data_IF_523331708214
#
_entry.id   IF_523331708214
#
_cell.length_a   1.000
_cell.length_b   1.000
_cell.length_c   1.000
_cell.angle_alpha   90.00
_cell.angle_beta   90.00
_cell.angle_gamma   90.00
#
_symmetry.space_group_name_H-M   'P 1'
#
loop_
_entity.id
_entity.type
_entity.pdbx_description
1 polymer ?
#
# COMPACT_ATOMS: atom_id res chain seq x y z
N UNK A 1 -25.70 -18.32 2.12
CA UNK A 1 -24.37 -18.69 1.95
C UNK A 1 -23.93 -18.83 0.84
N UNK A 2 -23.10 -18.39 0.31
CA UNK A 2 -22.13 -18.27 -1.09
C UNK A 2 -21.04 -19.85 -0.49
N UNK A 3 -20.66 -20.63 -1.28
CA UNK A 3 -19.44 -21.57 -0.74
C UNK A 3 -18.24 -20.38 -0.59
N UNK A 4 -17.21 -20.61 0.16
CA UNK A 4 -16.08 -19.98 0.47
C UNK A 4 -15.59 -19.88 -0.89
N UNK A 5 -15.48 -20.91 -1.62
CA UNK A 5 -14.48 -20.58 -3.01
C UNK A 5 -15.16 -19.79 -4.34
N UNK A 6 -16.54 -19.59 -4.35
CA UNK A 6 -17.14 -18.46 -5.34
C UNK A 6 -16.86 -16.68 -4.65
N UNK A 7 -17.14 -16.46 -3.57
CA UNK A 7 -16.75 -15.23 -3.09
C UNK A 7 -15.07 -14.81 -3.29
N UNK A 8 -14.83 -15.70 -3.36
CA UNK A 8 -12.84 -15.69 -3.79
C UNK A 8 -12.68 -15.40 -5.32
N UNK A 9 -13.39 -16.60 -5.57
CA UNK A 9 -13.64 -16.21 -7.35
C UNK A 9 -13.97 -15.38 -8.32
N UNK A 10 -15.31 -14.39 -7.64
CA UNK A 10 -15.86 -13.32 -7.98
C UNK A 10 -14.75 -11.89 -7.56
N UNK A 11 -14.07 -12.02 -6.65
CA UNK A 11 -13.22 -10.82 -6.19
C UNK A 11 -11.87 -11.23 -7.03
N UNK A 12 -11.61 -12.06 -7.19
CA UNK A 12 -10.33 -12.19 -8.33
C UNK A 12 -10.97 -11.87 -10.21
N UNK A 13 -12.48 -12.03 -9.94
CA UNK A 13 -12.51 -11.88 -11.61
C UNK A 13 -12.75 -10.05 -11.52
N UNK A 14 -13.44 -9.76 -10.57
CA UNK A 14 -13.61 -8.32 -10.11
C UNK A 14 -12.31 -7.23 -10.07
N UNK A 15 -11.33 -8.19 -9.90
CA UNK A 15 -9.62 -7.85 -10.02
C UNK A 15 -8.91 -7.47 -11.37
N UNK A 16 -9.00 -8.42 -12.28
CA UNK A 16 -8.96 -8.70 -13.29
C UNK A 16 -9.62 -7.56 -14.18
N UNK A 17 -10.86 -7.36 -14.46
CA UNK A 17 -11.94 -6.48 -14.81
C UNK A 17 -11.24 -5.22 -14.58
N UNK A 18 -10.41 -4.63 -13.28
CA UNK A 18 -10.30 -3.39 -12.67
C UNK A 18 -9.38 -3.29 -13.91
N UNK A 19 -8.66 -3.86 -14.38
CA UNK A 19 -7.24 -3.34 -15.62
C UNK A 19 -7.70 -2.49 -16.41
N UNK A 20 -9.24 -2.43 -16.53
CA UNK A 20 -9.91 -2.11 -17.70
C UNK A 20 -10.74 -0.48 -17.13
N UNK A 21 -10.42 0.32 -18.30
CA UNK A 21 -11.02 1.76 -17.64
C UNK A 21 -12.73 1.43 -17.75
N UNK A 22 -13.06 0.73 -18.86
CA UNK A 22 -14.16 0.78 -19.57
C UNK A 22 -15.13 -0.34 -18.46
N UNK A 23 -14.11 -1.32 -18.19
CA UNK A 23 -14.76 -2.71 -17.32
C UNK A 23 -15.01 -1.46 -15.84
N UNK A 24 -14.41 -0.70 -15.17
CA UNK A 24 -14.34 -0.04 -14.05
C UNK A 24 -15.74 1.04 -14.44
N UNK A 25 -15.60 1.47 -15.32
CA UNK A 25 -17.15 2.62 -16.07
C UNK A 25 -18.53 1.94 -15.41
N UNK A 26 -18.21 0.44 -16.20
CA UNK A 26 -19.25 -0.15 -16.03
C UNK A 26 -19.73 -0.33 -14.62
N UNK A 27 -18.79 -0.69 -13.79
CA UNK A 27 -18.73 -1.25 -12.65
C UNK A 27 -19.09 -0.55 -11.80
N UNK A 28 -19.11 0.82 -12.18
CA UNK A 28 -19.49 2.25 -11.31
C UNK A 28 -20.98 2.76 -11.35
N UNK A 29 -21.64 1.58 -12.77
CA UNK A 29 -23.03 1.68 -12.12
C UNK A 29 -23.69 0.92 -11.98
N UNK A 30 -23.39 -0.32 -11.24
CA UNK A 30 -23.56 -1.61 -10.32
C UNK A 30 -23.27 -1.55 -8.54
N UNK A 31 -23.80 -1.91 -8.08
CA UNK A 31 -23.45 -2.29 -6.70
C UNK A 31 -22.35 -3.10 -6.48
N UNK A 32 -20.64 -2.40 -6.57
CA UNK A 32 -19.62 -3.58 -6.52
C UNK A 32 -19.14 -3.44 -5.39
N UNK A 33 -19.16 -2.04 -4.47
CA UNK A 33 -18.26 -2.06 -3.28
C UNK A 33 -18.84 -2.60 -2.04
N UNK A 34 -20.13 -2.56 -2.05
CA UNK A 34 -20.55 -3.07 -1.08
C UNK A 34 -20.33 -4.74 -0.72
N UNK A 35 -20.46 -5.67 -2.26
CA UNK A 35 -20.09 -7.15 -2.16
C UNK A 35 -18.58 -6.85 -1.71
N UNK A 36 -17.50 -6.14 -2.49
CA UNK A 36 -16.34 -6.26 -2.16
C UNK A 36 -15.67 -6.26 -0.91
N UNK A 37 -16.50 -5.23 -0.07
CA UNK A 37 -16.36 -4.43 1.50
C UNK A 37 -17.16 -5.61 2.38
N UNK A 38 -18.40 -6.72 2.00
CA UNK A 38 -18.03 -7.60 3.00
C UNK A 38 -17.45 -8.64 2.74
N UNK A 39 -16.76 -9.10 1.46
CA UNK A 39 -16.07 -10.24 1.04
C UNK A 39 -14.86 -10.18 2.10
N UNK A 40 -14.58 -8.64 2.15
CA UNK A 40 -13.46 -8.69 2.91
C UNK A 40 -13.44 -8.49 4.63
N UNK A 41 -14.72 -8.22 5.05
CA UNK A 41 -15.42 -8.68 6.24
C UNK A 41 -15.13 -9.89 7.46
N UNK A 42 -16.00 -10.67 5.99
CA UNK A 42 -15.80 -11.78 6.56
C UNK A 42 -14.46 -13.06 6.26
N UNK A 43 -14.02 -12.12 5.37
CA UNK A 43 -12.60 -13.54 5.27
C UNK A 43 -11.29 -12.57 4.96
N UNK A 44 -10.66 -12.76 6.09
CA UNK A 44 -9.17 -12.03 6.04
C UNK A 44 -8.26 -12.14 4.88
N UNK A 45 -8.24 -13.47 4.30
CA UNK A 45 -7.10 -13.78 3.43
C UNK A 45 -7.62 -13.34 1.82
N UNK A 46 -8.68 -12.55 1.78
CA UNK A 46 -9.23 -11.62 0.68
C UNK A 46 -9.08 -10.49 0.95
N UNK A 47 -8.37 -9.56 2.11
CA UNK A 47 -8.70 -8.10 2.73
C UNK A 47 -6.88 -8.05 1.49
N UNK A 48 -6.12 -8.41 1.44
CA UNK A 48 -5.39 -7.51 0.89
C UNK A 48 -5.27 -7.54 -0.71
N UNK A 49 -6.12 -8.76 -1.49
CA UNK A 49 -6.66 -8.66 -3.07
C UNK A 49 -7.93 -7.40 -3.04
N UNK A 50 -8.71 -7.52 -1.59
CA UNK A 50 -9.76 -6.41 -1.50
C UNK A 50 -9.10 -5.13 -1.93
N UNK A 51 -8.45 -4.91 -1.33
CA UNK A 51 -7.24 -3.74 -0.92
C UNK A 51 -6.79 -3.04 -2.39
N UNK A 52 -6.09 -4.35 -2.93
CA UNK A 52 -5.46 -3.64 -4.39
C UNK A 52 -6.82 -3.66 -5.37
N UNK A 53 -7.80 -4.43 -4.82
CA UNK A 53 -9.28 -3.87 -6.43
C UNK A 53 -9.47 -2.57 -6.26
N UNK A 54 -9.74 -2.11 -4.95
CA UNK A 54 -10.33 -0.95 -4.66
C UNK A 54 -9.50 0.10 -4.89
N UNK A 55 -7.91 -0.19 -4.79
CA UNK A 55 -7.47 1.04 -5.08
C UNK A 55 -6.93 0.88 -6.21
N UNK A 56 -7.18 0.19 -7.51
CA UNK A 56 -7.77 0.12 -8.38
C UNK A 56 -8.54 1.03 -9.08
N UNK A 57 -9.86 0.88 -8.41
CA UNK A 57 -11.17 1.27 -9.12
C UNK A 57 -11.07 2.70 -8.76
N UNK A 58 -10.83 3.03 -7.61
CA UNK A 58 -10.35 4.31 -7.27
C UNK A 58 -9.57 5.58 -7.96
N UNK A 59 -8.43 4.62 -8.83
CA UNK A 59 -7.07 5.34 -9.73
C UNK A 59 -8.08 5.80 -10.40
N UNK A 60 -9.16 5.32 -11.24
CA UNK A 60 -9.66 6.04 -12.59
C UNK A 60 -10.62 6.77 -12.60
N UNK A 61 -10.94 7.31 -11.15
CA UNK A 61 -11.31 8.73 -10.77
C UNK A 61 -12.89 8.54 -11.57
N UNK A 62 -13.52 7.77 -11.27
CA UNK A 62 -15.15 7.74 -11.48
C UNK A 62 -15.86 7.84 -10.36
N UNK A 63 -16.59 8.98 -10.92
CA UNK A 63 -17.55 9.63 -9.21
C UNK A 63 -18.52 8.72 -9.45
N UNK A 64 -19.27 8.18 -9.89
CA UNK A 64 -20.18 7.10 -9.26
C UNK A 64 -19.73 5.98 -8.23
N UNK A 65 -18.47 5.38 -8.70
CA UNK A 65 -18.19 4.71 -7.66
C UNK A 65 -17.46 5.36 -5.99
N UNK A 66 -16.99 6.70 -6.55
CA UNK A 66 -17.11 7.93 -5.14
C UNK A 66 -18.36 7.90 -4.00
N UNK A 67 -19.57 8.00 -4.83
CA UNK A 67 -20.92 7.89 -4.36
C UNK A 67 -20.81 6.62 -3.56
N UNK A 68 -21.14 5.33 -4.35
CA UNK A 68 -21.08 3.98 -4.11
C UNK A 68 -20.32 3.91 -2.28
N UNK A 69 -19.36 4.32 -2.71
CA UNK A 69 -18.27 4.30 -1.22
C UNK A 69 -18.80 5.00 0.16
N UNK A 70 -19.64 6.21 -0.27
CA UNK A 70 -20.10 7.09 0.57
C UNK A 70 -21.28 6.41 1.13
N UNK A 71 -22.34 5.71 0.40
CA UNK A 71 -22.95 5.48 0.51
C UNK A 71 -23.76 3.77 1.45
N UNK A 72 -21.94 3.02 1.27
CA UNK A 72 -21.53 1.95 2.13
C UNK A 72 -20.69 2.18 3.16
N UNK A 73 -20.48 3.52 3.70
CA UNK A 73 -19.48 3.56 4.84
C UNK A 73 -18.30 3.18 4.54
N UNK A 74 -17.85 2.84 3.03
CA UNK A 74 -16.63 2.80 2.52
C UNK A 74 -15.32 3.27 3.39
N UNK A 75 -15.85 4.77 3.57
CA UNK A 75 -14.37 5.48 3.96
C UNK A 75 -13.65 5.25 5.61
N UNK A 76 -15.43 5.06 6.20
CA UNK A 76 -14.55 4.58 7.88
C UNK A 76 -13.67 2.95 7.89
N UNK A 77 -14.79 2.37 7.33
CA UNK A 77 -14.06 1.02 6.88
C UNK A 77 -12.49 0.96 6.67
N UNK A 78 -12.54 1.50 5.58
CA UNK A 78 -10.45 1.62 5.25
C UNK A 78 -9.96 2.18 6.29
N UNK A 79 -10.71 3.08 6.82
CA UNK A 79 -10.10 3.80 8.48
C UNK A 79 -9.43 3.19 9.34
N UNK A 80 -10.87 2.09 9.59
CA UNK A 80 -10.60 1.10 10.60
C UNK A 80 -9.73 -0.09 9.51
N UNK A 81 -9.45 -0.30 8.58
CA UNK A 81 -8.47 -0.94 8.46
C UNK A 81 -6.68 -0.64 8.86
N UNK A 82 -6.69 0.91 8.48
CA UNK A 82 -5.74 1.48 8.96
C UNK A 82 -5.44 1.61 10.56
N UNK A 83 -6.03 1.40 11.65
CA UNK A 83 -6.19 1.10 12.79
C UNK A 83 -5.33 0.01 13.39
N UNK A 84 -4.72 -0.87 12.46
CA UNK A 84 -4.10 -1.88 13.26
C UNK A 84 -4.71 -3.17 12.58
N UNK A 85 -5.85 -3.41 12.18
CA UNK A 85 -6.56 -4.78 11.07
C UNK A 85 -5.55 -5.53 10.23
N UNK A 86 -4.48 -4.19 9.79
CA UNK A 86 -3.63 -4.64 8.32
C UNK A 86 -2.13 -5.27 9.04
N UNK A 87 -1.87 -5.07 10.23
CA UNK A 87 -0.44 -5.33 11.37
C UNK A 87 -0.11 -6.49 11.42
N UNK A 88 -1.07 -7.62 11.48
CA UNK A 88 -1.21 -9.08 11.64
C UNK A 88 -0.75 -9.46 10.04
N UNK A 89 -0.73 -9.41 8.62
CA UNK A 89 -0.58 -9.59 7.61
C UNK A 89 0.79 -9.62 6.97
N UNK A 90 1.14 -10.47 6.57
CA UNK A 90 2.45 -10.39 5.99
C UNK A 90 2.97 -9.44 4.69
N UNK A 91 1.42 -8.80 4.38
CA UNK A 91 2.28 -7.75 3.27
C UNK A 91 1.17 -6.48 4.01
N UNK A 92 1.49 -6.14 4.84
CA UNK A 92 1.09 -4.66 6.12
C UNK A 92 1.09 -3.40 5.29
N UNK A 93 2.45 -3.27 5.39
CA UNK A 93 3.00 -2.06 4.58
C UNK A 93 2.44 -1.69 3.36
N UNK A 94 2.32 -2.71 2.27
CA UNK A 94 1.77 -2.11 1.09
C UNK A 94 0.16 -2.16 0.99
N UNK A 95 -0.17 -3.15 1.91
CA UNK A 95 -1.48 -2.78 2.00
C UNK A 95 -2.26 -1.60 2.23
N UNK A 96 -1.67 -1.14 3.76
CA UNK A 96 -1.98 0.49 4.00
C UNK A 96 -1.61 1.51 2.95
N UNK A 97 -0.65 0.98 1.96
CA UNK A 97 -0.70 2.05 0.96
C UNK A 97 -1.22 2.19 0.21
N UNK A 98 -1.71 1.12 -0.44
CA UNK A 98 -3.21 0.86 -1.24
C UNK A 98 -4.31 1.74 -0.76
N UNK A 99 -4.55 1.62 0.61
CA UNK A 99 -5.54 1.85 1.46
C UNK A 99 -5.77 3.15 1.23
N UNK A 100 -4.47 3.67 1.64
CA UNK A 100 -3.99 5.35 1.48
C UNK A 100 -4.03 5.88 -0.10
N UNK A 101 -3.58 4.98 -0.55
CA UNK A 101 -3.98 5.59 -2.26
C UNK A 101 -5.48 5.15 -2.89
N UNK A 102 -6.43 4.44 -2.22
CA UNK A 102 -7.69 4.77 -2.49
C UNK A 102 -8.28 5.91 -1.81
N UNK A 103 -8.17 5.98 -0.61
CA UNK A 103 -8.70 7.50 -0.11
C UNK A 103 -8.62 8.68 -0.48
N UNK A 104 -7.00 8.90 -0.86
CA UNK A 104 -6.59 9.78 -1.31
C UNK A 104 -6.97 10.27 -2.97
N UNK A 105 -7.24 9.11 -3.63
CA UNK A 105 -8.04 9.06 -5.39
C UNK A 105 -9.31 9.77 -5.07
N UNK A 106 -9.88 9.03 -3.97
CA UNK A 106 -11.00 9.37 -3.69
C UNK A 106 -11.61 10.99 -3.43
N UNK A 107 -10.62 11.41 -2.69
CA UNK A 107 -10.60 13.06 -2.76
C UNK A 107 -10.25 14.08 -4.07
N UNK A 108 -10.12 13.03 -4.62
CA UNK A 108 -10.14 13.90 -6.56
C UNK A 108 -11.37 13.68 -7.13
N UNK A 109 -12.27 13.20 -6.49
CA UNK A 109 -13.43 13.28 -7.11
C UNK A 109 -14.37 14.97 -6.95
N UNK A 110 -14.64 15.26 -7.87
CA UNK A 110 -15.40 16.44 -8.52
C UNK A 110 -16.19 16.63 -8.00
N UNK A 111 -17.48 15.76 -7.46
CA UNK A 111 -18.45 16.08 -6.85
C UNK A 111 -18.62 15.43 -5.68
N UNK A 112 -17.69 14.63 -5.10
CA UNK A 112 -17.62 13.86 -3.82
C UNK A 112 -16.23 14.31 -2.92
N UNK A 113 -15.08 14.68 -3.64
CA UNK A 113 -14.17 14.65 -2.97
C UNK A 113 -13.98 15.52 -1.11
N UNK A 114 -15.17 16.62 -1.82
CA UNK A 114 -14.86 17.47 -0.31
C UNK A 114 -16.08 16.64 0.82
N UNK A 115 -16.65 15.87 0.19
CA UNK A 115 -17.25 15.05 1.81
C UNK A 115 -16.48 14.04 1.59
N UNK A 116 -15.55 12.88 1.16
CA UNK A 116 -14.83 12.58 1.69
C UNK A 116 -13.40 13.35 2.82
N UNK A 117 -13.25 14.07 1.77
CA UNK A 117 -11.61 15.13 2.49
C UNK A 117 -12.61 15.91 4.25
N UNK A 118 -14.04 15.66 4.11
CA UNK A 118 -14.38 16.02 5.37
C UNK A 118 -14.49 14.75 6.06
N UNK A 119 -14.78 13.92 5.60
CA UNK A 119 -14.67 12.46 6.74
C UNK A 119 -13.12 12.39 7.27
N UNK A 120 -12.03 12.25 6.28
CA UNK A 120 -11.17 12.24 6.37
C UNK A 120 -10.54 12.97 7.71
N UNK A 121 -10.46 14.19 7.47
CA UNK A 121 -9.89 15.49 8.20
C UNK A 121 -10.56 15.41 9.91
N UNK A 122 -11.41 14.70 10.08
CA UNK A 122 -11.88 13.95 11.36
C UNK A 122 -11.38 12.93 12.00
N UNK A 123 -10.69 11.89 11.54
CA UNK A 123 -10.05 10.83 11.77
C UNK A 123 -8.59 11.25 12.53
N UNK A 124 -8.25 10.79 13.49
CA UNK A 124 -7.13 10.72 13.93
C UNK A 124 -5.92 9.84 13.17
N UNK A 125 -6.68 8.63 12.78
CA UNK A 125 -5.63 7.99 11.79
C UNK A 125 -5.13 7.96 10.91
N UNK A 126 -6.25 9.18 9.92
CA UNK A 126 -5.62 9.52 8.57
C UNK A 126 -4.82 10.96 8.65
N UNK A 127 -4.47 11.37 10.23
CA UNK A 127 -3.61 12.64 10.31
C UNK A 127 -2.21 11.64 10.48
N UNK A 128 -2.23 10.89 10.78
CA UNK A 128 -0.50 9.57 10.47
C UNK A 128 -0.26 9.33 9.19
N UNK A 129 -1.39 8.89 8.59
CA UNK A 129 -1.27 8.34 6.89
C UNK A 129 -1.11 9.16 6.19
N UNK A 130 -1.87 10.75 6.05
CA UNK A 130 -2.61 12.03 4.83
C UNK A 130 -0.32 12.41 4.37
N UNK A 131 0.47 12.58 5.54
CA UNK A 131 1.68 13.07 5.16
C UNK A 131 2.66 11.93 5.09
N UNK A 132 2.57 11.18 4.93
CA UNK A 132 3.34 10.11 5.19
C UNK A 132 4.04 9.40 3.81
N UNK A 133 4.12 10.11 2.59
CA UNK A 133 4.38 9.89 1.24
C UNK A 133 6.05 9.39 0.95
N UNK A 134 6.82 9.13 1.85
CA UNK A 134 8.03 8.92 1.68
C UNK A 134 8.13 7.92 3.15
N UNK A 135 8.36 7.97 4.32
CA UNK A 135 8.90 7.03 5.44
C UNK A 135 8.24 5.36 5.31
N UNK A 136 6.85 5.15 4.53
CA UNK A 136 6.74 3.77 4.41
C UNK A 136 7.50 2.74 3.86
N UNK A 137 8.28 3.43 3.25
CA UNK A 137 9.32 2.10 2.32
C UNK A 137 10.99 2.54 2.94
N UNK A 138 11.28 2.51 4.19
CA UNK A 138 12.10 2.58 4.55
C UNK A 138 11.75 1.00 5.62
N UNK A 139 12.07 0.07 5.55
CA UNK A 139 12.08 -1.04 6.40
C UNK A 139 13.58 -0.99 7.30
N UNK A 140 12.69 -0.76 8.72
CA UNK A 140 13.84 -0.72 9.31
C UNK A 140 14.70 -2.10 9.32
N UNK A 141 15.60 -2.69 8.42
CA UNK A 141 16.74 -3.38 8.87
C UNK A 141 17.60 -2.66 9.80
N UNK A 142 17.36 -3.14 11.10
CA UNK A 142 18.68 -3.30 11.94
C UNK A 142 20.17 -3.26 11.07
N UNK A 143 20.61 -2.24 10.71
CA UNK A 143 22.28 -2.03 10.15
C UNK A 143 22.81 -2.38 11.40
N UNK A 144 23.17 -3.58 11.50
CA UNK A 144 23.40 -3.95 12.84
C UNK A 144 24.99 -3.47 12.99
N UNK A 145 25.02 -3.04 13.79
CA UNK A 145 26.13 -2.31 14.21
C UNK A 145 27.52 -3.08 14.64
N UNK A 146 28.34 -3.49 13.82
CA UNK A 146 29.59 -4.41 13.62
C UNK A 146 30.65 -3.25 13.81
N UNK A 147 30.70 -2.54 14.54
CA UNK A 147 31.92 -1.28 15.16
C UNK A 147 31.65 -1.53 16.43
N UNK A 148 31.79 -2.58 16.94
CA UNK A 148 32.17 -2.77 18.54
C UNK A 148 33.62 -3.12 18.63
N UNK A 149 34.20 -1.63 18.83
CA UNK A 149 36.19 -1.96 18.84
C UNK A 149 36.75 -3.08 19.67
N UNK A 150 37.77 -3.82 18.88
CA UNK A 150 37.95 -4.84 19.71
C UNK A 150 39.54 -4.26 20.54
N UNK A 151 40.21 -4.52 21.11
CA UNK A 151 41.18 -3.99 21.83
C UNK A 151 42.46 -5.14 21.25
N UNK A 152 43.29 -4.23 20.82
CA UNK A 152 44.62 -5.18 20.90
C UNK A 152 44.92 -5.80 21.72
N UNK A 153 45.12 -7.23 20.86
CA UNK A 153 46.54 -7.70 21.33
C UNK A 153 47.32 -8.73 20.38
N UNK A 154 48.25 -8.36 20.51
CA UNK A 154 49.55 -8.60 19.59
C UNK A 154 49.29 -10.26 19.93
N UNK A 155 49.83 -11.21 18.83
CA UNK A 155 49.96 -12.40 19.21
C UNK A 155 49.70 -13.10 17.28
N UNK A 156 50.26 -13.80 16.76
CA UNK A 156 50.60 -14.59 15.51
C UNK A 156 49.93 -15.30 15.33
N UNK A 157 49.48 -14.78 13.99
CA UNK A 157 48.51 -16.25 12.85
C UNK A 157 49.00 -15.19 11.54
N UNK A 158 49.71 -15.73 11.05
CA UNK A 158 49.77 -15.80 9.50
C UNK A 158 48.48 -15.90 8.20
N UNK A 159 48.68 -15.31 7.14
CA UNK A 159 47.74 -16.02 5.92
C UNK A 159 46.40 -14.87 5.78
N UNK A 160 46.47 -14.07 4.66
CA UNK A 160 45.20 -13.84 4.43
C UNK A 160 44.98 -11.91 4.06
N UNK A 161 45.54 -11.51 3.01
CA UNK A 161 45.84 -10.23 2.53
C UNK A 161 44.74 -9.57 2.27
N UNK A 162 44.34 -8.74 3.35
CA UNK A 162 43.08 -8.18 3.64
C UNK A 162 43.59 -7.07 2.47
N UNK A 163 42.88 -6.62 1.10
CA UNK A 163 43.18 -5.28 0.19
C UNK A 163 42.16 -4.48 1.22
N UNK A 164 42.76 -3.37 1.49
CA UNK A 164 41.85 -2.13 1.65
C UNK A 164 41.21 -1.59 0.45
N UNK A 165 40.54 -1.29 -0.33
CA UNK A 165 39.80 -0.68 -1.33
C UNK A 165 39.73 0.93 -1.16
N UNK A 166 40.44 1.94 -1.86
CA UNK A 166 40.39 3.19 -1.49
C UNK A 166 38.92 3.70 -1.89
N UNK A 167 38.13 4.47 -1.20
CA UNK A 167 37.37 5.41 -1.20
C UNK A 167 37.59 6.82 -2.30
N UNK A 168 37.58 6.06 -3.45
CA UNK A 168 37.88 7.54 -4.43
C UNK A 168 37.08 7.21 -5.90
N UNK A 169 35.90 7.99 -6.28
CA UNK A 169 35.52 7.78 -7.50
C UNK A 169 36.81 7.51 -8.69
N UNK A 170 36.22 6.99 -9.50
CA UNK A 170 37.01 6.89 -10.55
C UNK A 170 37.02 8.18 -11.68
N UNK A 171 38.06 8.52 -11.96
CA UNK A 171 38.13 9.91 -12.86
C UNK A 171 37.59 9.62 -14.58
N UNK A 172 37.32 10.57 -15.24
CA UNK A 172 36.41 10.41 -16.56
C UNK A 172 37.54 10.90 -17.20
N UNK A 173 37.76 9.84 -18.09
CA UNK A 173 38.28 9.65 -19.74
C UNK A 173 38.01 10.75 -20.17
N UNK A 174 38.46 12.51 -20.65
CA UNK A 174 38.32 12.91 -21.98
C UNK A 174 39.04 12.18 -23.09
N UNK A 175 38.59 11.81 -24.14
CA UNK A 175 38.84 11.29 -25.25
C UNK A 175 39.87 12.69 -25.86
N UNK A 176 40.67 12.44 -26.31
CA UNK A 176 42.07 13.34 -26.89
C UNK A 176 42.74 12.45 -27.99
N UNK A 177 42.94 12.34 -28.82
CA UNK A 177 43.90 12.29 -29.80
C UNK A 177 44.43 10.89 -30.97
#
# INVERSE_FOLDING_TARGET
HHPPQACHAILRILHQLSISDVCIGSMGQTDVLRPIQMTMKENAELVVLGCDTMARLFLANKDPLVKQALDVELVPYLLGLLDGRLDKMEHAARSKALVVKALKSMCQSVLYGAQVSAILNNSQVWTNYSQQNHDLFITNAPTQNYLTGVPMTAGYLTQGSSQTLPNSPPPLETDTS
#
